data_IF_468601601392
#
_entry.id   IF_468601601392
#
_cell.length_a   1.000
_cell.length_b   1.000
_cell.length_c   1.000
_cell.angle_alpha   90.00
_cell.angle_beta   90.00
_cell.angle_gamma   90.00
#
_symmetry.space_group_name_H-M   'P 1'
#
loop_
_entity.id
_entity.type
_entity.pdbx_description
1 polymer ?
#
# COMPACT_ATOMS: atom_id res chain seq x y z
N UNK A 1 7.68 21.93 0.80
CA UNK A 1 7.77 20.34 0.07
C UNK A 1 8.88 19.79 0.26
N UNK A 2 9.24 18.78 0.59
CA UNK A 2 10.10 18.50 0.28
C UNK A 2 10.45 17.70 -0.27
N UNK A 3 11.98 17.03 -1.02
CA UNK A 3 12.75 16.82 -1.78
C UNK A 3 11.88 15.36 -2.16
N UNK A 4 11.54 14.66 -1.67
CA UNK A 4 10.55 13.13 -2.16
C UNK A 4 9.27 13.78 -2.77
N UNK A 5 8.44 14.69 -1.75
CA UNK A 5 7.51 15.36 -2.89
C UNK A 5 7.62 16.00 -4.13
N UNK A 6 8.91 16.62 -4.32
CA UNK A 6 9.17 17.22 -5.84
C UNK A 6 9.36 16.11 -7.01
N UNK A 7 10.29 15.17 -6.15
CA UNK A 7 10.24 13.88 -6.78
C UNK A 7 8.69 12.97 -7.13
N UNK A 8 8.11 12.58 -6.50
CA UNK A 8 6.77 12.37 -6.05
C UNK A 8 5.97 13.31 -7.92
N UNK A 9 6.05 14.48 -7.80
CA UNK A 9 4.78 15.33 -8.25
C UNK A 9 5.50 15.23 -9.88
N UNK A 10 6.57 14.98 -10.28
CA UNK A 10 7.42 14.44 -11.26
C UNK A 10 7.42 12.70 -12.00
N UNK A 11 7.72 12.65 -10.91
CA UNK A 11 7.74 10.61 -11.00
C UNK A 11 6.58 10.21 -11.27
N UNK A 12 5.54 10.89 -11.05
CA UNK A 12 4.06 9.88 -10.66
C UNK A 12 3.67 10.21 -12.57
N UNK A 13 3.75 11.65 -13.07
CA UNK A 13 2.98 11.46 -14.26
C UNK A 13 4.30 10.90 -15.57
N UNK A 14 5.40 10.52 -15.15
CA UNK A 14 6.52 10.35 -15.93
C UNK A 14 6.45 8.61 -15.97
N UNK A 15 6.31 7.67 -14.57
CA UNK A 15 6.22 6.69 -14.49
C UNK A 15 4.93 5.87 -14.57
N UNK A 16 4.08 6.77 -13.39
CA UNK A 16 2.40 5.91 -13.11
C UNK A 16 1.88 6.17 -14.30
N UNK A 17 2.10 7.50 -15.06
CA UNK A 17 0.89 7.70 -16.15
C UNK A 17 1.18 6.37 -17.20
N UNK A 18 2.04 6.23 -18.09
CA UNK A 18 2.06 5.31 -19.04
C UNK A 18 2.06 3.75 -17.99
N UNK A 19 2.13 3.62 -16.91
CA UNK A 19 1.81 2.36 -16.41
C UNK A 19 0.08 2.62 -16.29
N UNK A 20 -0.58 3.46 -15.88
CA UNK A 20 -1.97 3.38 -16.01
C UNK A 20 -2.66 3.11 -17.41
N UNK A 21 -2.11 4.24 -18.21
CA UNK A 21 -2.06 3.49 -19.62
C UNK A 21 -2.44 2.51 -20.32
N UNK A 22 -1.05 1.52 -20.04
CA UNK A 22 -1.03 0.35 -20.61
C UNK A 22 -1.47 -1.02 -19.66
N UNK A 23 -1.71 -0.69 -18.23
CA UNK A 23 -2.80 -1.50 -17.47
C UNK A 23 -3.97 -0.94 -17.84
N UNK A 24 -4.40 -0.43 -18.46
CA UNK A 24 -6.33 0.76 -18.36
C UNK A 24 -6.49 0.38 -17.03
N UNK A 25 -5.82 1.08 -16.29
CA UNK A 25 -5.54 1.36 -15.06
C UNK A 25 -6.98 2.00 -14.30
N UNK A 26 -7.80 1.36 -13.54
CA UNK A 26 -8.92 1.66 -12.85
C UNK A 26 -8.90 2.14 -11.47
N UNK A 27 -8.79 3.13 -10.71
CA UNK A 27 -9.19 3.77 -8.92
C UNK A 27 -10.22 3.60 -8.54
N UNK A 28 -10.51 2.83 -7.32
CA UNK A 28 -11.64 2.98 -6.87
C UNK A 28 -11.26 3.43 -4.78
N UNK A 29 -12.26 4.22 -4.54
CA UNK A 29 -12.19 4.65 -3.15
C UNK A 29 -10.67 5.42 -3.05
N UNK A 30 -10.22 6.03 -4.21
CA UNK A 30 -8.81 6.72 -3.57
C UNK A 30 -9.42 8.22 -2.67
N UNK A 31 -10.57 8.49 -2.85
CA UNK A 31 -11.17 9.43 -2.12
C UNK A 31 -10.56 9.15 -0.27
N UNK A 32 -11.04 7.91 0.16
CA UNK A 32 -11.03 7.15 1.79
C UNK A 32 -9.41 7.13 1.91
N UNK A 33 -8.70 7.76 1.16
CA UNK A 33 -7.13 8.16 1.95
C UNK A 33 -7.02 8.99 2.45
N UNK A 34 -6.69 9.37 3.45
CA UNK A 34 -6.21 11.13 4.45
C UNK A 34 -5.29 11.33 3.70
N UNK A 35 -5.50 12.87 3.42
CA UNK A 35 -4.44 13.71 2.17
C UNK A 35 -3.42 13.85 3.43
N UNK A 36 -3.52 13.92 4.92
CA UNK A 36 -2.46 14.54 5.95
C UNK A 36 -2.68 13.91 6.81
N UNK A 37 -1.58 13.79 7.35
CA UNK A 37 -1.39 13.32 9.01
C UNK A 37 -0.52 11.38 8.83
N UNK A 38 -0.07 10.86 9.88
CA UNK A 38 0.34 9.75 9.93
C UNK A 38 -0.78 8.83 9.03
N UNK A 39 -0.25 7.94 8.39
CA UNK A 39 -0.86 6.77 7.71
C UNK A 39 -0.17 5.53 7.17
N UNK A 40 -0.55 4.41 7.49
CA UNK A 40 0.28 3.12 6.85
C UNK A 40 -0.84 2.89 6.03
N UNK A 41 -0.31 2.24 4.43
CA UNK A 41 -0.89 1.76 3.60
C UNK A 41 -0.33 0.21 3.39
N UNK A 42 -1.15 -0.28 3.22
CA UNK A 42 -1.09 -1.87 3.31
C UNK A 42 -1.86 -2.70 2.28
N UNK A 43 -0.64 -2.78 1.31
CA UNK A 43 -0.95 -3.21 -0.15
C UNK A 43 -0.54 -4.87 -0.53
N UNK A 44 -1.81 -5.34 -1.16
CA UNK A 44 -1.03 -6.85 -1.65
C UNK A 44 -0.09 -6.67 -2.52
N UNK A 45 1.28 -7.60 -3.07
CA UNK A 45 1.82 -7.65 -4.01
C UNK A 45 1.88 -8.86 -4.88
N UNK A 46 1.29 -8.87 -6.04
CA UNK A 46 1.61 -9.79 -7.11
C UNK A 46 2.66 -9.05 -8.32
N UNK A 47 3.21 -8.06 -8.55
CA UNK A 47 3.94 -7.84 -10.12
C UNK A 47 4.92 -6.78 -9.47
N UNK A 48 5.83 -6.79 -10.28
CA UNK A 48 6.77 -4.99 -10.14
C UNK A 48 5.83 -4.12 -10.94
N UNK A 49 4.96 -3.76 -11.37
CA UNK A 49 4.52 -3.43 -12.02
C UNK A 49 3.05 -2.65 -11.01
N UNK A 50 3.04 -3.19 -9.89
CA UNK A 50 1.99 -2.72 -8.45
C UNK A 50 2.69 -1.21 -8.33
N UNK A 51 4.12 -1.60 -7.96
CA UNK A 51 5.19 -0.05 -7.45
C UNK A 51 4.47 1.22 -8.33
N UNK A 52 4.92 0.77 -9.72
CA UNK A 52 4.21 2.18 -10.66
C UNK A 52 2.76 2.62 -10.48
N UNK A 53 1.98 1.68 -10.13
CA UNK A 53 0.38 1.53 -10.38
C UNK A 53 -0.10 2.04 -8.84
N UNK A 54 0.35 1.59 -8.16
CA UNK A 54 -0.11 2.05 -6.42
C UNK A 54 0.55 4.09 -6.24
N UNK A 55 1.73 4.00 -6.79
CA UNK A 55 2.11 5.16 -6.64
C UNK A 55 1.57 6.06 -8.26
N UNK A 56 0.84 6.46 -8.81
CA UNK A 56 -0.13 6.36 -9.81
C UNK A 56 -1.54 6.88 -9.06
N UNK A 57 -1.76 5.83 -8.20
CA UNK A 57 -3.47 5.96 -7.97
C UNK A 57 -3.06 6.56 -6.32
N UNK A 58 -1.99 7.10 -5.97
CA UNK A 58 -2.26 7.29 -4.62
C UNK A 58 -2.28 8.81 -4.30
N UNK A 59 -3.51 9.85 -3.59
CA UNK A 59 -3.62 11.47 -3.58
C UNK A 59 -2.40 11.68 -3.00
N UNK A 60 -1.40 10.97 -2.52
CA UNK A 60 -0.04 11.51 -1.91
C UNK A 60 0.83 11.39 -1.89
N UNK A 61 1.69 11.81 -1.42
CA UNK A 61 3.08 11.30 -1.28
C UNK A 61 3.48 9.78 -0.38
N UNK A 62 3.91 8.53 -0.89
CA UNK A 62 4.03 7.62 0.45
C UNK A 62 5.70 7.41 -0.16
N UNK A 63 5.68 6.82 1.30
CA UNK A 63 7.44 6.47 1.13
C UNK A 63 7.13 4.87 1.64
N UNK A 64 7.85 4.30 0.66
CA UNK A 64 8.20 2.62 0.74
C UNK A 64 9.23 1.97 1.14
N UNK A 65 8.95 0.80 1.69
CA UNK A 65 9.79 -0.02 2.18
C UNK A 65 10.47 -0.95 1.10
N UNK A 66 11.86 -1.32 0.74
CA UNK A 66 12.41 -1.94 -0.35
C UNK A 66 13.39 -2.73 0.23
N UNK A 67 14.11 -3.80 -0.53
CA UNK A 67 14.47 -4.77 -0.07
C UNK A 67 15.96 -4.17 0.03
N UNK A 68 16.73 -4.10 1.12
CA UNK A 68 18.03 -3.63 1.36
C UNK A 68 19.03 -3.87 -0.22
N UNK A 69 19.26 -5.14 -0.29
CA UNK A 69 19.99 -5.30 -1.52
C UNK A 69 19.76 -4.29 -2.90
N UNK A 70 18.51 -3.93 -2.83
CA UNK A 70 17.56 -3.14 -4.12
C UNK A 70 18.66 -1.82 -3.76
N UNK A 71 18.68 -1.46 -2.61
CA UNK A 71 18.79 0.13 -2.47
C UNK A 71 20.88 0.26 -2.65
N UNK A 72 21.31 -1.58 -2.78
CA UNK A 72 22.96 -1.23 -2.84
C UNK A 72 22.95 -1.52 -4.89
N UNK A 73 22.08 -1.27 -5.25
CA UNK A 73 22.83 -1.34 -6.87
C UNK A 73 22.20 0.13 -6.91
N UNK A 74 23.49 0.86 -7.58
CA UNK A 74 24.08 2.21 -7.69
C UNK A 74 22.50 3.61 -7.93
N UNK A 75 22.23 2.92 -9.72
CA UNK A 75 21.23 3.61 -9.98
C UNK A 75 19.96 3.22 -9.73
N UNK A 76 19.42 2.15 -9.29
CA UNK A 76 18.22 1.78 -8.46
C UNK A 76 18.35 1.53 -7.48
N UNK A 77 19.04 2.34 -6.48
CA UNK A 77 19.11 2.60 -5.36
C UNK A 77 18.84 4.24 -4.91
N UNK A 78 19.69 4.86 -5.89
CA UNK A 78 19.81 5.90 -6.10
C UNK A 78 17.95 6.33 -6.34
N UNK A 79 17.44 5.90 -7.25
CA UNK A 79 16.34 5.96 -7.39
C UNK A 79 15.51 5.93 -6.84
N UNK A 80 15.20 4.75 -5.94
CA UNK A 80 14.43 4.56 -4.63
C UNK A 80 14.59 5.57 -3.49
N UNK A 81 16.07 5.81 -2.98
CA UNK A 81 16.05 7.09 -2.42
C UNK A 81 14.96 8.30 -2.52
N UNK A 82 15.60 8.37 -3.90
CA UNK A 82 14.73 10.38 -4.57
C UNK A 82 13.07 9.52 -4.37
N UNK A 83 12.37 8.47 -4.30
CA UNK A 83 10.71 8.50 -4.34
C UNK A 83 11.17 8.09 -2.83
N UNK A 84 11.78 8.24 -1.65
CA UNK A 84 11.19 8.43 -0.58
C UNK A 84 11.53 6.86 -0.16
N UNK A 85 12.16 5.64 -0.39
CA UNK A 85 12.12 4.48 -0.18
C UNK A 85 13.33 4.48 0.51
N UNK A 86 13.29 3.36 1.80
CA UNK A 86 14.25 2.84 2.44
C UNK A 86 14.88 1.76 2.27
N UNK A 87 15.45 1.10 2.80
CA UNK A 87 16.02 -0.43 2.74
C UNK A 87 15.64 -0.86 3.68
N UNK A 88 15.49 -2.35 3.96
CA UNK A 88 15.00 -3.72 5.03
C UNK A 88 15.42 -4.53 4.63
N UNK A 89 16.21 -5.63 5.46
CA UNK A 89 16.69 -6.51 5.64
C UNK A 89 15.18 -7.78 5.96
N UNK A 90 14.81 -8.54 5.24
CA UNK A 90 14.05 -9.49 5.35
C UNK A 90 14.15 -10.73 5.92
N UNK A 91 13.40 -10.75 7.26
CA UNK A 91 13.86 -11.82 8.05
C UNK A 91 14.39 -11.88 9.15
N UNK A 92 15.28 -10.55 9.29
CA UNK A 92 16.44 -10.27 11.01
C UNK A 92 15.16 -9.49 10.86
N UNK A 93 15.43 -9.18 13.10
CA UNK A 93 15.08 -8.02 13.25
C UNK A 93 15.46 -6.67 12.74
N UNK A 94 15.29 -6.27 11.81
CA UNK A 94 15.70 -5.02 11.71
C UNK A 94 15.08 -3.70 12.42
N UNK A 95 15.66 -3.48 13.57
CA UNK A 95 15.11 -2.51 14.44
C UNK A 95 15.32 -1.27 13.93
N UNK A 96 16.96 -0.90 12.86
CA UNK A 96 16.86 0.67 12.41
C UNK A 96 15.58 0.52 11.21
N UNK A 97 14.93 -0.50 10.62
CA UNK A 97 13.54 -0.31 9.62
C UNK A 97 12.73 0.16 10.07
N UNK A 98 12.77 -0.72 11.47
CA UNK A 98 11.79 0.11 12.17
C UNK A 98 10.94 1.24 12.70
N UNK A 99 12.58 1.47 13.07
CA UNK A 99 12.70 3.16 13.76
C UNK A 99 12.39 4.31 12.44
N UNK A 100 12.67 3.73 11.29
CA UNK A 100 12.67 4.94 10.06
C UNK A 100 11.02 4.41 9.98
N UNK A 101 10.44 3.28 9.97
CA UNK A 101 9.13 3.51 9.91
C UNK A 101 8.75 3.82 10.48
N UNK A 102 8.71 3.98 11.63
CA UNK A 102 7.91 5.21 12.96
C UNK A 102 7.99 6.65 12.68
N UNK A 103 9.25 6.51 12.44
CA UNK A 103 9.88 8.23 12.22
C UNK A 103 9.40 8.95 11.21
N UNK A 104 8.60 8.12 9.90
CA UNK A 104 7.85 8.55 8.38
C UNK A 104 6.52 8.57 8.79
N UNK A 105 5.89 7.96 9.43
CA UNK A 105 4.08 8.21 10.06
C UNK A 105 4.38 8.86 11.61
N UNK A 106 5.36 9.30 12.28
CA UNK A 106 5.21 10.76 12.80
C UNK A 106 5.75 11.82 12.70
N UNK A 107 6.45 11.90 11.40
CA UNK A 107 6.49 13.01 10.79
C UNK A 107 5.20 13.11 9.94
N UNK A 108 4.54 12.65 9.95
CA UNK A 108 2.82 13.16 9.19
C UNK A 108 2.48 12.66 7.92
N UNK A 109 4.05 11.26 7.65
CA UNK A 109 4.00 11.07 6.42
C UNK A 109 3.05 9.71 5.97
N UNK A 110 2.61 9.28 4.97
CA UNK A 110 2.24 8.15 4.71
C UNK A 110 3.27 6.40 4.17
N UNK A 111 3.02 6.17 5.22
CA UNK A 111 4.23 5.08 5.24
C UNK A 111 3.57 3.79 4.24
N UNK A 112 3.99 3.14 2.70
CA UNK A 112 3.43 2.08 2.09
C UNK A 112 4.17 0.81 2.41
N UNK A 113 3.52 -0.24 2.82
CA UNK A 113 4.26 -2.02 3.08
C UNK A 113 3.21 -2.77 2.09
N UNK A 114 4.09 -3.54 1.50
CA UNK A 114 3.66 -4.96 0.82
C UNK A 114 3.40 -5.70 1.92
N UNK A 115 1.94 -5.60 2.72
CA UNK A 115 1.24 -6.41 3.85
C UNK A 115 1.99 -8.12 3.59
N UNK A 116 2.66 -9.00 2.46
CA UNK A 116 3.00 -9.90 2.24
C UNK A 116 4.22 -10.36 2.68
N UNK A 117 5.15 -8.96 2.34
CA UNK A 117 6.24 -9.13 2.39
C UNK A 117 7.32 -9.70 1.51
N UNK A 118 6.50 -10.19 0.74
CA UNK A 118 7.46 -10.51 -1.12
C UNK A 118 5.87 -11.11 -1.95
N UNK A 119 6.46 -11.19 -3.40
CA UNK A 119 5.40 -10.56 -4.29
C UNK A 119 4.63 -12.17 -4.48
N UNK A 120 3.61 -12.39 -4.37
CA UNK A 120 2.46 -13.48 -4.33
C UNK A 120 2.22 -13.60 -5.91
N UNK A 121 3.13 -14.15 -6.59
CA UNK A 121 2.75 -14.69 -8.71
C UNK A 121 1.92 -15.32 -8.69
N UNK A 122 1.42 -16.39 -7.89
CA UNK A 122 0.08 -17.23 -8.41
C UNK A 122 -0.88 -15.88 -8.50
N UNK A 123 -1.11 -15.00 -7.89
CA UNK A 123 -2.90 -13.79 -8.04
C UNK A 123 -2.98 -14.35 -6.86
N UNK A 124 -3.26 -15.22 -6.05
CA UNK A 124 -3.56 -15.62 -4.94
C UNK A 124 -3.25 -14.87 -3.49
N UNK A 125 -3.20 -14.05 -2.60
CA UNK A 125 -3.39 -13.28 -1.49
C UNK A 125 -2.57 -14.73 -0.39
N UNK A 126 -1.01 -13.75 -0.35
CA UNK A 126 -0.36 -14.66 0.74
C UNK A 126 -0.40 -14.17 2.19
N UNK A 127 -0.17 -15.13 3.28
CA UNK A 127 -0.56 -14.43 4.53
C UNK A 127 -0.20 -13.11 4.81
N UNK A 128 -0.52 -12.05 5.74
CA UNK A 128 0.27 -10.65 6.40
C UNK A 128 1.28 -11.02 7.40
N UNK A 129 2.33 -9.66 7.20
CA UNK A 129 3.25 -10.09 7.90
C UNK A 129 2.88 -8.42 9.31
N UNK A 130 3.59 -8.98 10.44
CA UNK A 130 2.77 -8.00 11.51
C UNK A 130 3.78 -6.49 11.19
N UNK A 131 4.37 -6.46 9.91
CA UNK A 131 5.22 -5.07 10.01
C UNK A 131 4.27 -3.53 9.94
N UNK A 132 2.93 -3.88 8.71
CA UNK A 132 1.88 -3.07 8.84
C UNK A 132 1.20 -2.91 9.93
N UNK A 133 1.03 -3.53 11.05
CA UNK A 133 0.23 -3.69 12.07
C UNK A 133 1.12 -3.27 13.23
N UNK A 134 1.94 -3.33 13.27
CA UNK A 134 3.06 -2.86 14.22
C UNK A 134 3.28 -1.47 14.28
N UNK A 135 4.04 -1.08 12.75
CA UNK A 135 3.95 0.75 12.51
C UNK A 135 2.58 1.45 12.74
N UNK A 136 1.69 0.58 12.87
CA UNK A 136 0.37 1.10 13.04
C UNK A 136 -0.04 1.39 14.25
N UNK A 137 0.04 0.14 15.37
CA UNK A 137 -0.03 0.61 16.69
C UNK A 137 0.66 1.04 17.53
N UNK A 138 2.27 0.93 17.03
CA UNK A 138 2.90 1.78 18.09
C UNK A 138 3.24 3.37 17.30
N UNK A 139 2.54 3.72 16.43
CA UNK A 139 2.18 4.97 16.77
C UNK A 139 1.06 5.62 16.12
N UNK A 140 0.03 5.31 16.52
CA UNK A 140 -1.47 5.21 16.84
C UNK A 140 -2.15 5.89 15.46
N UNK A 141 -1.49 5.03 14.75
CA UNK A 141 -2.05 6.12 13.10
C UNK A 141 -2.92 4.88 12.35
N UNK A 142 -3.63 5.68 11.74
CA UNK A 142 -4.96 4.80 11.14
C UNK A 142 -4.00 3.92 9.67
N UNK A 143 -4.85 2.83 9.68
CA UNK A 143 -4.31 1.97 8.52
C UNK A 143 -5.16 1.90 7.11
N UNK A 144 -4.55 2.56 6.00
CA UNK A 144 -5.71 2.13 5.10
C UNK A 144 -5.11 0.51 3.95
N UNK A 145 -6.28 -0.66 3.88
CA UNK A 145 -5.72 -1.15 3.00
C UNK A 145 -5.92 -0.99 1.77
N UNK A 146 -5.39 -1.60 1.10
CA UNK A 146 -5.41 -1.05 -0.74
C UNK A 146 -5.10 -2.73 -1.57
N UNK A 147 -5.98 -2.87 -2.59
CA UNK A 147 -5.82 -4.67 -2.83
C UNK A 147 -5.96 -4.20 -4.44
N UNK A 148 -5.18 -4.63 -5.08
CA UNK A 148 -4.58 -4.63 -6.36
C UNK A 148 -5.32 -6.02 -7.39
N UNK A 149 -5.34 -6.06 -8.17
CA UNK A 149 -6.17 -7.34 -9.34
C UNK A 149 -6.06 -7.34 -10.26
N UNK A 150 -5.30 -8.47 -11.35
CA UNK A 150 -5.42 -8.53 -12.41
C UNK A 150 -4.02 -7.90 -12.78
N UNK A 151 -2.91 -7.81 -12.06
CA UNK A 151 -1.37 -7.48 -12.24
C UNK A 151 -0.66 -8.73 -12.12
N UNK A 152 -0.93 -9.65 -12.22
CA UNK A 152 -0.17 -11.27 -11.88
C UNK A 152 -0.38 -11.66 -13.59
N UNK A 153 -1.54 -11.25 -14.07
CA UNK A 153 -1.30 -11.65 -15.54
C UNK A 153 -0.91 -10.79 -16.40
N UNK A 154 -0.89 -9.57 -16.29
CA UNK A 154 -0.32 -8.35 -16.83
C UNK A 154 1.41 -8.39 -17.47
N UNK A 155 1.35 -8.38 -18.64
CA UNK A 155 2.54 -8.50 -19.82
C UNK A 155 3.02 -7.03 -20.00
N UNK A 156 3.91 -6.68 -20.77
CA UNK A 156 4.52 -6.16 -21.39
C UNK A 156 3.74 -6.25 -23.37
N UNK A 157 2.85 -5.25 -23.49
CA UNK A 157 2.03 -5.29 -24.39
C UNK A 157 0.72 -5.79 -24.35
N UNK A 158 0.52 -6.40 -23.27
CA UNK A 158 -0.99 -7.54 -23.21
C UNK A 158 -2.06 -5.95 -23.20
N UNK A 159 -1.97 -5.23 -22.45
CA UNK A 159 -3.00 -3.93 -22.12
C UNK A 159 -3.71 -4.62 -21.29
N UNK A 160 -3.88 -5.65 -20.55
CA UNK A 160 -4.54 -6.64 -19.49
C UNK A 160 -5.27 -5.36 -18.39
N UNK A 161 -6.25 -5.72 -17.84
CA UNK A 161 -6.48 -4.64 -17.33
C UNK A 161 -6.02 -4.83 -15.70
N UNK A 162 -6.16 -3.77 -15.24
CA UNK A 162 -5.41 -3.62 -13.75
C UNK A 162 -6.63 -2.53 -12.55
N UNK A 163 -6.35 -3.29 -11.65
CA UNK A 163 -7.73 -2.13 -11.10
C UNK A 163 -7.60 -2.17 -9.00
N UNK A 164 -7.36 -1.02 -8.82
CA UNK A 164 -6.99 -0.59 -7.31
C UNK A 164 -8.03 -0.15 -6.95
N UNK A 165 -8.05 -1.04 -5.38
CA UNK A 165 -9.51 -0.54 -4.45
C UNK A 165 -8.83 -0.25 -3.40
N UNK A 166 -9.60 0.88 -2.31
CA UNK A 166 -8.71 1.72 -1.18
C UNK A 166 -9.74 1.21 -0.47
N UNK A 167 -9.85 0.44 1.04
CA UNK A 167 -10.78 0.45 1.88
C UNK A 167 -10.47 1.42 2.49
N UNK A 168 -11.48 1.91 3.50
CA UNK A 168 -11.72 2.88 4.77
C UNK A 168 -10.73 2.69 5.63
N UNK A 169 -10.11 4.15 6.60
CA UNK A 169 -9.44 3.63 7.64
C UNK A 169 -9.58 2.84 8.41
N UNK A 170 -8.83 2.18 8.89
CA UNK A 170 -8.61 1.26 10.28
C UNK A 170 -8.08 1.79 11.45
N UNK A 171 -8.58 1.55 12.20
CA UNK A 171 -7.69 2.11 13.75
C UNK A 171 -7.83 0.66 14.70
N UNK A 172 -6.54 0.34 15.35
CA UNK A 172 -6.97 -0.42 16.26
C UNK A 172 -6.97 0.09 17.51
N UNK A 173 -7.17 0.82 18.49
CA UNK A 173 -7.69 1.64 19.39
C UNK A 173 -7.35 0.72 20.42
N UNK A 174 -7.86 -0.16 20.63
CA UNK A 174 -8.58 -1.51 21.80
C UNK A 174 -7.34 -2.45 21.53
N UNK A 175 -6.35 -2.63 20.79
CA UNK A 175 -5.10 -3.40 21.00
C UNK A 175 -4.04 -3.20 21.60
N UNK A 176 -3.57 -4.28 22.00
CA UNK A 176 -2.12 -4.00 23.21
C UNK A 176 -1.01 -3.79 21.73
N UNK A 177 -0.07 -2.74 22.73
CA UNK A 177 1.29 -2.59 21.69
C UNK A 177 2.31 -3.48 22.01
N UNK A 178 1.76 -5.09 21.39
CA UNK A 178 2.89 -6.12 21.61
C UNK A 178 2.77 -7.01 20.21
N UNK A 179 3.28 -8.28 20.60
CA UNK A 179 3.53 -9.13 19.62
C UNK A 179 1.74 -9.58 18.91
N UNK A 180 0.84 -9.72 20.61
CA UNK A 180 -0.75 -10.17 20.42
C UNK A 180 -1.30 -9.35 20.03
N UNK A 181 -1.42 -7.93 20.18
CA UNK A 181 -1.97 -7.05 19.38
C UNK A 181 -2.00 -6.49 18.02
N UNK A 182 -0.09 -6.80 17.38
CA UNK A 182 0.21 -6.83 16.16
C UNK A 182 -0.45 -7.97 15.51
N UNK A 183 -0.83 -9.12 16.06
CA UNK A 183 -1.05 -10.48 15.57
C UNK A 183 -2.41 -10.27 14.82
N UNK A 184 -3.12 -9.94 15.87
CA UNK A 184 -4.60 -9.57 15.81
C UNK A 184 -5.02 -8.22 14.38
N UNK A 185 -4.52 -7.57 14.70
CA UNK A 185 -4.37 -6.40 13.68
C UNK A 185 -3.89 -6.75 12.33
N UNK A 186 -3.09 -7.38 11.99
CA UNK A 186 -2.21 -8.24 10.98
C UNK A 186 -3.25 -9.23 10.32
N UNK A 187 -4.01 -9.84 11.28
CA UNK A 187 -5.33 -10.40 10.88
C UNK A 187 -6.58 -9.97 10.11
N UNK A 188 -6.66 -8.76 10.66
CA UNK A 188 -8.03 -7.34 10.20
C UNK A 188 -7.52 -6.94 8.87
N UNK A 189 -6.17 -6.47 9.02
CA UNK A 189 -5.86 -6.12 7.39
C UNK A 189 -5.67 -7.10 6.46
N UNK A 190 -5.22 -8.56 6.95
CA UNK A 190 -5.52 -9.30 5.87
C UNK A 190 -6.96 -9.77 5.28
N UNK A 191 -7.83 -9.70 6.00
CA UNK A 191 -9.55 -9.72 6.30
C UNK A 191 -9.97 -8.88 5.21
N UNK A 192 -9.55 -7.47 5.45
CA UNK A 192 -9.45 -6.43 4.70
C UNK A 192 -9.32 -6.47 3.22
N UNK A 193 -7.81 -6.61 3.31
CA UNK A 193 -7.18 -6.89 2.10
C UNK A 193 -7.62 -7.88 1.05
N UNK A 194 -8.59 -9.13 1.76
CA UNK A 194 -9.39 -10.35 1.33
C UNK A 194 -10.22 -9.92 0.90
N UNK A 195 -11.31 -9.16 1.59
CA UNK A 195 -12.09 -8.38 1.09
C UNK A 195 -12.26 -7.54 -0.06
N UNK A 196 -11.43 -6.87 0.13
CA UNK A 196 -11.00 -5.35 -1.51
C UNK A 196 -10.56 -6.56 -2.77
N UNK A 197 -9.52 -7.42 -2.51
CA UNK A 197 -9.24 -8.27 -3.47
C UNK A 197 -10.34 -8.76 -3.88
N UNK A 198 -11.76 -9.86 -3.15
CA UNK A 198 -12.87 -10.39 -3.77
C UNK A 198 -13.46 -9.51 -4.92
N UNK A 199 -13.87 -8.43 -3.76
CA UNK A 199 -14.56 -7.58 -4.29
C UNK A 199 -14.22 -7.07 -5.99
N UNK A 200 -12.96 -6.70 -5.97
CA UNK A 200 -12.30 -6.32 -7.12
C UNK A 200 -12.22 -7.71 -8.44
N UNK A 201 -12.35 -8.46 -7.89
CA UNK A 201 -12.27 -10.04 -8.86
C UNK A 201 -13.44 -10.10 -9.21
N UNK A 202 -14.56 -9.75 -8.37
CA UNK A 202 -16.08 -10.04 -9.10
C UNK A 202 -16.46 -8.47 -9.88
N UNK A 203 -15.61 -7.64 -9.63
CA UNK A 203 -16.10 -6.49 -10.36
C UNK A 203 -15.24 -6.68 -11.87
N UNK A 204 -14.52 -7.27 -11.63
CA UNK A 204 -13.76 -7.75 -13.29
C UNK A 204 -14.70 -8.60 -14.04
N UNK A 205 -15.09 -9.64 -13.21
CA UNK A 205 -16.36 -10.27 -13.98
C UNK A 205 -17.30 -9.73 -14.80
N UNK A 206 -17.84 -8.17 -13.85
CA UNK A 206 -19.13 -7.50 -14.24
C UNK A 206 -18.72 -6.25 -15.01
N UNK A 207 -17.14 -6.54 -15.92
CA UNK A 207 -16.58 -5.43 -16.46
C UNK A 207 -16.13 -4.13 -16.17
N UNK A 208 -15.99 -4.32 -14.80
CA UNK A 208 -15.32 -2.93 -14.00
C UNK A 208 -15.86 -1.93 -14.12
N UNK A 209 -17.44 -1.45 -13.72
CA UNK A 209 -18.15 -0.31 -13.65
C UNK A 209 -17.42 0.91 -13.53
N UNK A 210 -17.34 1.86 -13.84
CA UNK A 210 -16.40 3.43 -13.22
C UNK A 210 -16.98 4.12 -11.87
N UNK A 211 -18.37 3.83 -12.09
CA UNK A 211 -19.12 3.96 -10.33
C UNK A 211 -19.06 3.13 -9.17
N UNK A 212 -18.55 2.08 -9.46
CA UNK A 212 -18.48 1.14 -8.41
C UNK A 212 -17.92 1.78 -7.14
N UNK A 213 -18.34 1.70 -6.13
CA UNK A 213 -18.16 2.10 -4.50
C UNK A 213 -17.50 0.73 -3.47
N UNK A 214 -15.98 0.66 -3.57
CA UNK A 214 -15.59 -0.63 -2.67
C UNK A 214 -16.71 -1.11 -1.31
N UNK A 215 -16.78 -1.77 -0.64
CA UNK A 215 -17.38 -2.41 0.18
C UNK A 215 -16.89 -1.47 1.62
N UNK A 216 -17.84 -1.35 2.75
CA UNK A 216 -16.99 -0.42 3.64
C UNK A 216 -16.63 -1.80 4.64
N UNK A 217 -15.67 -1.34 5.51
CA UNK A 217 -14.79 -1.95 6.63
C UNK A 217 -16.35 -2.06 8.00
N UNK A 218 -15.58 -2.69 8.63
CA UNK A 218 -16.51 -3.78 9.80
C UNK A 218 -16.53 -2.13 10.63
N UNK A 219 -17.40 -1.38 10.99
CA UNK A 219 -17.85 -0.19 11.79
C UNK A 219 -16.85 -0.58 13.06
N UNK A 220 -16.35 -1.34 13.80
CA UNK A 220 -15.78 -1.71 15.15
C UNK A 220 -14.46 -1.34 14.62
N UNK A 221 -13.67 -1.52 13.50
CA UNK A 221 -12.48 -0.50 12.86
C UNK A 221 -12.41 0.29 12.40
N UNK A 222 -13.44 0.82 11.85
CA UNK A 222 -13.40 2.29 10.97
C UNK A 222 -12.99 3.79 11.81
N UNK A 223 -11.81 4.08 11.12
CA UNK A 223 -11.30 4.89 12.04
C UNK A 223 -12.15 6.49 11.94
N UNK A 224 -12.70 7.00 12.97
CA UNK A 224 -13.21 8.49 12.87
C UNK A 224 -11.98 9.33 12.70
N UNK A 225 -11.73 9.76 11.12
CA UNK A 225 -10.70 10.33 9.98
C UNK A 225 -11.67 11.67 9.61
N UNK A 226 -11.30 12.76 9.97
CA UNK A 226 -12.33 13.65 9.57
C UNK A 226 -11.49 13.85 7.90
N UNK A 227 -12.16 13.43 6.55
CA UNK A 227 -11.97 13.44 5.41
C UNK A 227 -12.17 14.41 5.14
N UNK A 228 -10.98 15.80 4.55
CA UNK A 228 -10.87 16.38 4.20
C UNK A 228 -12.03 16.76 2.72
#
# INVERSE_FOLDING_TARGET
MNRVDIAWAIGKPVMGGPTALATRLRVYGRDRVPRTGGLVIAYNHFSWIDIPAFGWSSPRTVYFLAKAEAHAVPLAGAYLRLFGSFGVRRGESDREAVRRMRDVVRAGHALGIFAEGTRQRSGVLGPVQPGAAMAALQEDVPVVCAAIYGSHEWKPGTFRPVSIAYGEPLRFTNLPRNATGYREASAEIEAELRRLWEWLRDLHAAGRPRHAVPPRAPERLRAHVTLP
#
